data_IF_791921383430
#
_entry.id   IF_791921383430
#
_cell.length_a   1.000
_cell.length_b   1.000
_cell.length_c   1.000
_cell.angle_alpha   90.00
_cell.angle_beta   90.00
_cell.angle_gamma   90.00
#
_symmetry.space_group_name_H-M   'P 1'
#
loop_
_entity.id
_entity.type
_entity.pdbx_description
1 polymer ?
#
# COMPACT_ATOMS: atom_id res chain seq x y z
N UNK A 1 4.12 -10.36 -15.88
CA UNK A 1 3.52 -11.30 -15.39
C UNK A 1 2.11 -10.13 -14.88
N UNK A 2 2.36 -8.72 -14.44
CA UNK A 2 1.37 -8.14 -14.24
C UNK A 2 0.37 -8.34 -15.67
N UNK A 3 0.49 -8.40 -17.06
CA UNK A 3 -0.05 -8.40 -18.45
C UNK A 3 -0.88 -9.94 -18.10
N UNK A 4 -0.06 -10.88 -17.85
CA UNK A 4 -0.75 -12.24 -17.92
C UNK A 4 -1.90 -12.54 -16.66
N UNK A 5 -1.97 -11.54 -15.39
CA UNK A 5 -3.00 -11.21 -14.75
C UNK A 5 -4.13 -9.93 -15.17
N UNK A 6 -3.88 -9.44 -15.50
CA UNK A 6 -4.83 -8.72 -16.48
C UNK A 6 -5.65 -9.36 -17.22
N UNK A 7 -5.08 -10.13 -17.86
CA UNK A 7 -5.89 -11.36 -19.23
C UNK A 7 -7.03 -12.23 -18.09
N UNK A 8 -6.42 -12.80 -16.69
CA UNK A 8 -6.91 -13.60 -15.86
C UNK A 8 -8.29 -12.72 -15.68
N UNK A 9 -8.01 -11.35 -15.11
CA UNK A 9 -8.94 -10.53 -14.56
C UNK A 9 -10.12 -10.48 -15.59
N UNK A 10 -9.75 -10.04 -17.02
CA UNK A 10 -10.81 -10.09 -18.01
C UNK A 10 -11.31 -11.01 -18.42
N UNK A 11 -10.96 -12.26 -18.45
CA UNK A 11 -11.52 -13.37 -18.55
C UNK A 11 -12.36 -13.69 -17.42
N UNK A 12 -12.04 -13.69 -16.17
CA UNK A 12 -13.10 -14.69 -15.17
C UNK A 12 -14.27 -13.40 -15.05
N UNK A 13 -13.71 -11.63 -15.46
CA UNK A 13 -14.86 -10.86 -15.54
C UNK A 13 -16.01 -11.18 -16.26
N UNK A 14 -15.80 -11.28 -17.92
CA UNK A 14 -15.78 -11.30 -18.92
C UNK A 14 -16.73 -13.07 -19.01
N UNK A 15 -16.50 -13.62 -18.46
CA UNK A 15 -17.37 -14.95 -18.65
C UNK A 15 -17.96 -15.59 -17.19
N UNK A 16 -17.30 -15.41 -15.96
CA UNK A 16 -18.02 -15.73 -14.75
C UNK A 16 -18.58 -14.39 -14.03
N UNK A 17 -17.98 -13.34 -14.34
CA UNK A 17 -18.77 -12.15 -13.29
C UNK A 17 -17.89 -12.26 -12.02
N UNK A 18 -17.17 -13.33 -11.56
CA UNK A 18 -16.49 -13.67 -9.97
C UNK A 18 -15.08 -14.48 -10.48
N UNK A 19 -14.32 -13.93 -8.93
CA UNK A 19 -13.11 -14.31 -9.13
C UNK A 19 -12.35 -14.01 -7.93
N UNK A 20 -11.07 -14.31 -7.30
CA UNK A 20 -10.44 -13.43 -6.67
C UNK A 20 -9.87 -12.33 -7.02
N UNK A 21 -10.03 -11.31 -7.02
CA UNK A 21 -9.70 -9.97 -7.46
C UNK A 21 -8.84 -9.07 -6.14
N UNK A 22 -7.42 -8.24 -6.95
CA UNK A 22 -7.43 -7.39 -5.83
C UNK A 22 -7.72 -6.23 -6.35
N UNK A 23 -8.65 -5.58 -5.61
CA UNK A 23 -9.02 -4.51 -5.77
C UNK A 23 -8.28 -3.14 -4.99
N UNK A 24 -8.18 -1.82 -5.41
CA UNK A 24 -7.88 -0.76 -4.41
C UNK A 24 -8.98 0.66 -5.02
N UNK A 25 -9.01 1.32 -4.10
CA UNK A 25 -10.35 2.16 -4.92
C UNK A 25 -9.47 3.68 -4.14
N UNK A 26 -8.50 3.71 -4.37
CA UNK A 26 -7.93 5.11 -4.23
C UNK A 26 -7.66 5.86 -3.32
N UNK A 27 -8.90 6.49 -3.31
CA UNK A 27 -9.16 7.18 -1.62
C UNK A 27 -10.55 7.13 -1.46
N UNK A 28 -10.46 7.31 0.18
CA UNK A 28 -11.97 6.51 0.94
C UNK A 28 -12.67 8.60 0.51
N UNK A 29 -14.27 8.30 0.06
CA UNK A 29 -14.96 9.17 -0.43
C UNK A 29 -15.30 10.43 0.94
N UNK A 30 -15.15 9.82 1.98
CA UNK A 30 -15.50 10.22 3.68
C UNK A 30 -14.43 11.28 3.45
N UNK A 31 -12.94 11.32 2.82
CA UNK A 31 -12.01 11.72 3.36
C UNK A 31 -12.20 12.98 2.45
N UNK A 32 -12.39 13.07 0.77
CA UNK A 32 -12.77 14.49 -0.06
C UNK A 32 -13.45 14.91 0.58
N UNK A 33 -14.97 14.47 1.00
CA UNK A 33 -15.79 15.63 1.66
C UNK A 33 -15.68 16.57 2.74
N UNK A 34 -14.35 16.29 3.56
CA UNK A 34 -14.20 16.85 4.82
C UNK A 34 -13.03 17.55 4.80
N UNK A 35 -11.98 17.44 3.84
CA UNK A 35 -10.95 18.12 4.19
C UNK A 35 -10.24 18.59 2.70
N UNK A 36 -11.43 19.60 2.06
CA UNK A 36 -11.06 20.14 0.76
C UNK A 36 -9.46 21.14 1.05
N UNK A 37 -9.32 21.98 2.50
CA UNK A 37 -8.55 22.80 2.45
C UNK A 37 -6.95 21.80 2.35
N UNK A 38 -6.92 20.76 2.35
CA UNK A 38 -5.32 20.60 2.00
C UNK A 38 -4.75 19.85 0.84
N UNK A 39 -5.53 20.13 -0.29
CA UNK A 39 -5.57 19.73 -1.44
C UNK A 39 -5.15 21.89 -2.29
N UNK A 40 -5.30 22.72 -1.38
CA UNK A 40 -5.00 23.95 -1.81
C UNK A 40 -3.16 24.23 -1.79
N UNK A 41 -2.89 23.87 -1.10
CA UNK A 41 -1.19 24.21 -0.99
C UNK A 41 -0.73 23.24 -1.91
N UNK A 42 -1.13 22.06 -2.86
CA UNK A 42 -0.47 21.61 -3.41
C UNK A 42 -0.41 21.90 -5.33
N UNK A 43 -1.41 22.92 -5.50
CA UNK A 43 -1.23 23.26 -7.05
C UNK A 43 -1.82 22.83 -7.79
N UNK A 44 -2.67 22.04 -7.20
CA UNK A 44 -3.60 20.65 -8.12
C UNK A 44 -5.13 21.36 -7.60
N UNK A 45 -5.71 21.86 -8.11
CA UNK A 45 -7.16 21.95 -8.50
C UNK A 45 -7.81 20.70 -9.02
N UNK A 46 -7.56 20.00 -7.45
CA UNK A 46 -8.21 18.52 -7.68
C UNK A 46 -9.63 18.65 -7.41
N UNK A 47 -10.36 18.54 -8.44
CA UNK A 47 -11.56 18.62 -8.64
C UNK A 47 -11.99 17.30 -7.64
N UNK A 48 -12.59 17.38 -6.32
CA UNK A 48 -12.93 15.81 -5.63
C UNK A 48 -13.47 14.90 -6.55
N UNK A 49 -14.46 14.73 -7.23
CA UNK A 49 -15.17 13.55 -8.04
C UNK A 49 -14.10 13.49 -9.05
N UNK A 50 -13.03 14.21 -9.72
CA UNK A 50 -11.93 13.27 -10.54
C UNK A 50 -11.28 12.59 -9.63
N UNK A 51 -10.96 12.72 -8.34
CA UNK A 51 -9.93 11.75 -7.95
C UNK A 51 -10.40 10.59 -7.45
N UNK A 52 -11.80 10.56 -7.26
CA UNK A 52 -12.90 9.28 -6.98
C UNK A 52 -12.71 8.30 -8.24
N UNK A 53 -11.87 9.34 -9.64
CA UNK A 53 -11.94 8.21 -10.47
C UNK A 53 -10.64 7.51 -11.21
N UNK A 54 -10.84 6.53 -11.69
CA UNK A 54 -9.15 6.20 -11.91
C UNK A 54 -8.31 6.87 -12.85
N UNK A 55 -8.73 7.82 -13.60
CA UNK A 55 -7.91 8.64 -14.28
C UNK A 55 -7.42 9.71 -13.81
N UNK A 56 -8.30 10.52 -13.01
CA UNK A 56 -7.96 11.66 -11.97
C UNK A 56 -7.43 10.76 -11.02
N UNK A 57 -7.18 9.72 -10.53
CA UNK A 57 -6.18 9.22 -9.35
C UNK A 57 -4.64 9.14 -10.29
N UNK A 58 -5.00 8.39 -11.42
CA UNK A 58 -3.50 8.48 -12.17
C UNK A 58 -2.99 9.71 -12.01
N UNK A 59 -3.77 10.73 -12.78
CA UNK A 59 -3.34 12.18 -13.00
C UNK A 59 -2.44 12.67 -11.59
N UNK A 60 -2.79 12.62 -10.76
CA UNK A 60 -2.88 13.07 -9.40
C UNK A 60 -0.96 12.45 -8.93
N UNK A 61 -1.31 11.05 -9.01
CA UNK A 61 0.29 10.13 -9.12
C UNK A 61 1.22 10.61 -10.28
N UNK A 62 1.03 10.65 -11.48
CA UNK A 62 1.92 11.66 -12.44
C UNK A 62 2.83 12.76 -11.86
N UNK A 63 1.65 13.47 -11.24
CA UNK A 63 2.22 15.17 -11.09
C UNK A 63 2.74 14.66 -9.50
N UNK A 64 2.68 14.10 -8.78
CA UNK A 64 2.83 13.63 -7.21
C UNK A 64 4.76 13.02 -7.91
N UNK A 65 4.61 12.26 -8.58
CA UNK A 65 6.22 11.80 -8.93
C UNK A 65 6.66 12.78 -10.02
N UNK A 66 6.50 13.63 -10.56
CA UNK A 66 6.68 14.83 -11.65
C UNK A 66 7.43 15.72 -10.05
N UNK A 67 7.44 15.65 -9.20
CA UNK A 67 7.70 16.91 -8.10
C UNK A 67 9.21 16.35 -7.75
N UNK A 68 9.86 17.16 -6.98
CA UNK A 68 11.49 17.46 -6.47
C UNK A 68 12.11 16.48 -5.59
N UNK A 69 10.59 16.78 -5.18
CA UNK A 69 11.11 15.55 -3.71
C UNK A 69 9.65 14.96 -3.51
N UNK A 70 9.39 13.75 -2.55
CA UNK A 70 8.55 12.98 -1.92
C UNK A 70 7.42 13.38 -1.30
N UNK A 71 7.87 15.59 -0.60
CA UNK A 71 6.99 15.53 0.20
C UNK A 71 5.38 16.09 0.37
N UNK A 72 5.12 16.03 -0.77
CA UNK A 72 3.50 15.92 -1.16
C UNK A 72 3.07 14.90 -1.43
N UNK A 73 4.25 13.36 -1.90
CA UNK A 73 3.17 12.54 -1.84
C UNK A 73 3.05 11.78 -0.53
N UNK A 74 3.82 11.71 0.62
CA UNK A 74 4.10 11.26 2.17
C UNK A 74 3.42 12.00 2.69
N UNK A 75 2.17 13.59 2.41
CA UNK A 75 1.39 14.16 2.81
C UNK A 75 -0.33 13.11 2.71
N UNK A 76 -0.02 12.98 1.38
CA UNK A 76 -0.99 12.34 0.36
C UNK A 76 -1.43 10.87 0.67
N UNK A 77 -0.58 10.36 1.01
CA UNK A 77 -0.48 9.14 1.46
C UNK A 77 -1.09 8.23 2.26
N UNK A 78 -1.62 9.31 3.22
CA UNK A 78 -1.95 8.43 4.52
C UNK A 78 -3.82 8.57 4.20
N UNK A 79 -4.05 9.22 3.49
CA UNK A 79 -5.77 9.09 2.54
C UNK A 79 -6.04 8.02 1.55
N UNK A 80 -4.68 7.33 1.25
CA UNK A 80 -5.47 6.55 0.67
C UNK A 80 -5.76 5.35 1.17
N UNK A 81 -6.61 4.75 0.94
CA UNK A 81 -6.85 3.36 0.92
C UNK A 81 -6.14 2.08 0.86
N UNK A 82 -6.03 0.93 1.77
CA UNK A 82 -5.38 -0.45 0.90
C UNK A 82 -5.86 -1.41 0.03
N UNK A 83 -5.05 -1.89 -0.38
CA UNK A 83 -5.43 -3.02 -1.12
C UNK A 83 -6.59 -4.11 -0.92
N UNK A 84 -7.46 -4.83 -1.59
CA UNK A 84 -8.28 -5.65 -0.52
C UNK A 84 -8.44 -6.59 -1.99
N UNK A 85 -9.26 -7.72 -0.60
CA UNK A 85 -8.94 -9.06 -1.67
C UNK A 85 -10.99 -8.76 -1.63
N UNK A 86 -11.21 -9.26 -3.19
CA UNK A 86 -12.68 -9.09 -3.39
C UNK A 86 -13.04 -10.72 -4.31
N UNK A 87 -14.25 -10.95 -4.49
CA UNK A 87 -14.87 -12.17 -4.88
C UNK A 87 -15.75 -11.31 -5.91
N UNK A 88 -15.36 -10.00 -6.35
CA UNK A 88 -16.29 -9.19 -7.39
C UNK A 88 -14.98 -8.41 -8.37
N UNK A 89 -15.16 -8.32 -9.71
CA UNK A 89 -14.23 -7.63 -10.22
C UNK A 89 -14.44 -5.99 -9.53
N UNK A 90 -13.71 -5.09 -9.77
CA UNK A 90 -13.27 -3.32 -8.94
C UNK A 90 -12.07 -3.61 -10.09
N UNK A 91 -12.12 -2.32 -9.35
CA UNK A 91 -10.30 -0.86 -9.98
C UNK A 91 -9.29 -1.05 -9.18
N UNK A 92 -7.63 -1.05 -9.52
CA UNK A 92 -6.95 -0.99 -8.84
C UNK A 92 -6.38 -0.18 -9.08
N UNK A 93 -6.42 1.08 -8.57
CA UNK A 93 -6.21 2.43 -8.66
C UNK A 93 -4.38 2.70 -8.48
N UNK A 94 -4.34 2.03 -7.76
CA UNK A 94 -2.74 1.90 -7.56
C UNK A 94 -1.36 1.33 -8.59
N UNK A 95 -2.41 0.73 -9.30
CA UNK A 95 -1.62 -0.03 -11.03
C UNK A 95 -2.53 0.85 -11.93
N UNK A 96 -3.30 2.01 -11.90
CA UNK A 96 -3.93 2.07 -13.15
C UNK A 96 -4.92 0.87 -13.85
N UNK A 97 -5.13 0.16 -13.64
CA UNK A 97 -6.19 -0.55 -13.85
C UNK A 97 -7.45 -1.00 -13.69
N UNK A 98 -8.57 -1.29 -14.81
CA UNK A 98 -9.96 -1.50 -14.08
C UNK A 98 -10.09 -2.72 -13.36
N UNK A 99 -9.38 -3.82 -13.65
CA UNK A 99 -9.31 -5.00 -13.18
C UNK A 99 -7.97 -5.35 -12.93
N UNK A 100 -7.72 -6.44 -11.90
CA UNK A 100 -6.96 -7.20 -11.48
C UNK A 100 -6.71 -8.14 -10.50
N UNK A 101 -6.93 -9.60 -10.95
CA UNK A 101 -6.90 -11.02 -10.67
C UNK A 101 -5.18 -11.43 -10.58
N UNK A 102 -4.94 -12.22 -9.74
CA UNK A 102 -3.58 -13.10 -9.48
C UNK A 102 -4.15 -14.31 -9.56
N UNK A 103 -3.04 -15.04 -10.63
CA UNK A 103 -2.97 -16.34 -10.96
C UNK A 103 -1.79 -17.10 -10.76
N UNK A 104 -0.76 -16.00 -11.07
CA UNK A 104 0.31 -16.59 -11.65
C UNK A 104 1.86 -16.71 -10.38
N UNK A 105 0.85 -17.18 -9.24
CA UNK A 105 1.68 -17.54 -8.04
C UNK A 105 0.81 -18.75 -7.36
N UNK A 106 0.11 -19.94 -7.68
CA UNK A 106 -0.67 -20.61 -7.01
C UNK A 106 0.01 -21.62 -6.11
N UNK A 107 1.47 -21.47 -6.43
CA UNK A 107 2.31 -22.85 -5.41
C UNK A 107 2.26 -21.97 -3.83
N UNK A 108 2.21 -20.75 -3.63
CA UNK A 108 2.47 -19.67 -2.48
C UNK A 108 0.83 -19.20 -2.55
N UNK A 109 -0.08 -18.67 -2.46
CA UNK A 109 -0.96 -17.97 -2.82
C UNK A 109 -2.20 -18.58 -3.20
N UNK A 110 -3.08 -19.01 -2.29
CA UNK A 110 -4.58 -19.71 -2.15
C UNK A 110 -5.13 -19.06 -3.09
N UNK A 111 -5.31 -18.04 -3.02
CA UNK A 111 -6.48 -17.04 -4.13
C UNK A 111 -5.79 -17.44 -5.41
N UNK A 112 -4.55 -17.50 -5.66
CA UNK A 112 -4.14 -17.65 -6.99
C UNK A 112 -4.25 -18.73 -7.49
N UNK A 113 -4.49 -20.07 -6.67
CA UNK A 113 -5.02 -21.27 -7.21
C UNK A 113 -6.62 -21.74 -7.33
N UNK A 114 -7.17 -20.90 -6.82
CA UNK A 114 -8.76 -20.64 -6.90
C UNK A 114 -9.27 -19.92 -7.98
N UNK A 115 -8.35 -18.53 -8.56
CA UNK A 115 -8.23 -18.71 -9.74
C UNK A 115 -8.30 -19.58 -10.78
N UNK A 116 -6.72 -20.18 -10.83
CA UNK A 116 -6.55 -21.63 -11.98
C UNK A 116 -7.53 -22.75 -11.49
N UNK A 117 -8.25 -22.45 -10.87
CA UNK A 117 -9.44 -23.50 -11.10
C UNK A 117 -10.76 -22.74 -11.67
N UNK A 118 -10.87 -21.89 -11.71
CA UNK A 118 -12.49 -21.11 -11.91
C UNK A 118 -11.25 -21.09 -13.73
N UNK A 119 -10.61 -20.16 -14.21
CA UNK A 119 -9.84 -20.49 -15.77
C UNK A 119 -9.74 -21.85 -16.26
N UNK A 120 -9.68 -22.79 -15.35
CA UNK A 120 -9.86 -24.13 -15.38
C UNK A 120 -10.95 -24.67 -15.85
N UNK A 121 -12.36 -24.57 -15.18
CA UNK A 121 -13.36 -24.54 -15.54
C UNK A 121 -14.17 -24.07 -16.78
N UNK A 122 -13.70 -22.47 -16.96
CA UNK A 122 -13.59 -21.70 -17.95
C UNK A 122 -13.46 -22.43 -19.53
N UNK A 123 -12.29 -23.26 -19.57
CA UNK A 123 -11.87 -24.06 -19.96
C UNK A 123 -12.60 -25.06 -20.69
N UNK A 124 -12.82 -25.85 -19.74
CA UNK A 124 -13.32 -27.32 -19.78
C UNK A 124 -14.98 -27.14 -19.97
N UNK A 125 -15.05 -25.91 -20.12
CA UNK A 125 -16.85 -25.65 -19.94
C UNK A 125 -17.40 -26.08 -18.86
N UNK A 126 -17.24 -26.26 -17.69
CA UNK A 126 -17.87 -26.85 -16.50
C UNK A 126 -18.21 -25.58 -15.30
N UNK A 127 -19.05 -25.85 -14.61
CA UNK A 127 -19.90 -25.21 -13.72
C UNK A 127 -18.93 -24.37 -12.97
N UNK A 128 -19.23 -23.24 -12.73
CA UNK A 128 -18.14 -22.74 -11.64
C UNK A 128 -18.85 -21.99 -10.88
N UNK A 129 -18.74 -22.34 -9.54
CA UNK A 129 -19.55 -21.10 -8.63
C UNK A 129 -18.61 -20.41 -7.67
N UNK A 130 -19.30 -18.74 -7.86
CA UNK A 130 -18.58 -18.10 -6.88
C UNK A 130 -17.58 -18.26 -5.39
N UNK A 131 -16.66 -18.10 -5.70
CA UNK A 131 -16.11 -18.30 -4.13
C UNK A 131 -16.89 -17.34 -3.14
N UNK A 132 -16.95 -18.22 -1.62
CA UNK A 132 -17.65 -17.64 -0.60
C UNK A 132 -16.74 -15.98 0.18
N UNK A 133 -17.36 -15.58 0.04
CA UNK A 133 -16.72 -13.81 0.86
C UNK A 133 -15.90 -14.04 2.09
N UNK A 134 -15.99 -15.23 2.53
CA UNK A 134 -15.04 -15.85 3.95
C UNK A 134 -13.83 -15.81 3.51
N UNK A 135 -13.72 -16.31 2.58
CA UNK A 135 -12.72 -16.94 2.01
C UNK A 135 -11.75 -15.43 1.56
N UNK A 136 -12.05 -14.47 0.89
CA UNK A 136 -11.26 -12.99 1.24
C UNK A 136 -11.02 -12.05 2.44
N UNK A 137 -12.04 -12.61 3.57
CA UNK A 137 -11.47 -12.44 4.86
C UNK A 137 -10.54 -13.34 5.70
N UNK A 138 -10.23 -14.48 5.45
CA UNK A 138 -8.74 -15.38 5.73
C UNK A 138 -7.99 -14.91 4.87
N UNK A 139 -7.89 -14.91 3.66
CA UNK A 139 -6.91 -14.45 2.51
C UNK A 139 -6.47 -13.05 3.12
N UNK A 140 -7.30 -12.25 3.62
CA UNK A 140 -6.75 -10.85 4.04
C UNK A 140 -6.05 -11.15 5.37
N UNK A 141 -6.50 -11.58 6.24
CA UNK A 141 -5.82 -11.90 8.00
C UNK A 141 -4.68 -12.42 7.65
N UNK A 142 -4.43 -13.80 6.67
CA UNK A 142 -3.17 -14.38 6.48
C UNK A 142 -2.62 -13.59 6.09
N UNK A 143 -2.53 -12.57 5.18
CA UNK A 143 -2.01 -11.38 4.21
C UNK A 143 -1.28 -10.85 5.58
N UNK A 144 -2.24 -10.19 6.01
CA UNK A 144 -2.53 -8.91 7.66
C UNK A 144 -0.64 -9.88 8.63
N UNK A 145 -1.32 -10.98 9.14
CA UNK A 145 -0.35 -11.74 9.67
C UNK A 145 0.96 -11.98 9.41
N UNK A 146 1.04 -12.18 7.90
CA UNK A 146 2.42 -12.94 6.91
C UNK A 146 3.22 -11.46 7.49
N UNK A 147 2.86 -10.59 6.97
CA UNK A 147 3.48 -9.01 6.83
C UNK A 147 3.86 -8.38 8.24
N UNK A 148 3.18 -8.71 9.17
CA UNK A 148 3.63 -8.58 10.50
C UNK A 148 5.23 -9.36 11.13
N UNK A 149 4.44 -10.65 11.37
CA UNK A 149 5.67 -12.25 11.16
C UNK A 149 6.76 -11.56 10.96
N UNK A 150 7.07 -11.11 8.92
CA UNK A 150 8.22 -11.01 8.15
C UNK A 150 8.48 -9.33 9.01
N UNK A 151 8.28 -8.54 9.18
CA UNK A 151 8.87 -7.30 9.87
C UNK A 151 8.97 -7.82 11.41
N UNK A 152 8.38 -8.47 12.19
CA UNK A 152 9.01 -8.39 13.51
C UNK A 152 10.23 -8.63 13.42
N UNK A 153 10.80 -10.16 12.82
CA UNK A 153 11.64 -11.17 12.81
C UNK A 153 12.56 -10.22 12.08
N UNK A 154 12.54 -9.04 11.29
CA UNK A 154 13.55 -7.92 10.47
C UNK A 154 13.69 -7.07 11.74
N UNK A 155 13.12 -6.75 12.23
CA UNK A 155 13.13 -5.87 13.29
C UNK A 155 14.41 -6.09 14.76
N UNK A 156 13.99 -7.10 14.52
CA UNK A 156 14.56 -7.52 15.65
C UNK A 156 16.10 -8.44 15.13
N UNK A 157 16.40 -8.56 14.09
CA UNK A 157 17.61 -8.96 13.04
C UNK A 157 18.30 -7.87 13.03
N UNK A 158 17.44 -6.79 12.66
CA UNK A 158 18.29 -4.99 12.59
C UNK A 158 18.79 -5.03 14.10
N UNK A 159 17.99 -4.63 15.02
CA UNK A 159 18.59 -4.58 16.57
C UNK A 159 19.69 -5.50 16.74
N UNK A 160 19.86 -6.56 16.13
CA UNK A 160 21.14 -7.58 16.25
C UNK A 160 22.03 -7.13 15.47
N UNK A 161 22.05 -6.88 14.51
CA UNK A 161 23.30 -6.02 13.51
C UNK A 161 23.74 -4.85 13.59
N UNK A 162 22.94 -3.91 13.92
CA UNK A 162 23.48 -2.78 14.55
C UNK A 162 23.91 -2.69 15.99
N UNK A 163 24.08 -3.51 16.66
CA UNK A 163 24.05 -3.25 18.33
C UNK A 163 25.19 -3.06 18.56
N UNK A 164 26.36 -3.46 17.56
CA UNK A 164 28.35 -2.88 17.76
C UNK A 164 28.08 -1.87 17.81
N UNK A 165 27.36 -0.79 16.42
CA UNK A 165 27.12 0.56 15.52
C UNK A 165 26.99 1.46 16.88
N UNK A 166 26.04 0.97 18.34
CA UNK A 166 25.88 1.64 19.27
C UNK A 166 26.45 2.85 19.79
N UNK A 167 26.95 4.10 19.80
CA UNK A 167 27.59 4.83 20.48
C UNK A 167 28.72 4.88 19.95
N UNK A 168 29.20 4.23 18.78
CA UNK A 168 30.26 4.77 17.75
C UNK A 168 29.75 6.16 16.77
N UNK A 169 31.00 6.55 16.14
CA UNK A 169 30.94 7.70 15.37
C UNK A 169 30.32 7.16 13.88
N UNK A 170 30.17 6.33 13.57
CA UNK A 170 30.01 5.59 12.22
C UNK A 170 28.37 6.21 11.75
N UNK A 171 28.21 6.43 10.72
CA UNK A 171 27.51 7.85 10.33
C UNK A 171 26.12 6.92 8.87
N UNK A 172 25.42 7.06 8.88
CA UNK A 172 24.35 6.65 8.33
C UNK A 172 23.23 7.10 7.46
N UNK A 173 23.29 7.09 5.86
CA UNK A 173 22.38 8.28 5.39
C UNK A 173 21.05 7.57 5.70
N UNK A 174 20.34 8.24 5.96
CA UNK A 174 18.38 8.18 6.96
C UNK A 174 17.45 9.33 5.93
N UNK A 175 16.55 8.46 5.67
CA UNK A 175 15.02 9.19 5.24
C UNK A 175 14.80 9.41 6.28
N UNK A 176 13.51 10.70 6.61
CA UNK A 176 12.91 10.60 7.36
C UNK A 176 11.30 10.14 6.82
N UNK A 177 11.09 9.27 7.48
CA UNK A 177 9.75 8.44 6.84
C UNK A 177 8.47 8.87 8.21
N UNK A 178 8.46 9.08 9.11
CA UNK A 178 7.20 9.37 9.88
C UNK A 178 8.22 10.93 10.85
N UNK A 179 6.66 11.74 11.32
CA UNK A 179 7.28 12.94 12.33
C UNK A 179 6.79 12.79 13.36
N UNK A 180 6.48 12.88 14.68
CA UNK A 180 5.87 13.09 16.00
C UNK A 180 6.19 13.65 16.89
N UNK A 181 5.23 14.19 17.22
CA UNK A 181 5.78 14.92 19.05
C UNK A 181 6.53 14.82 19.54
N UNK A 182 7.15 13.29 19.78
CA UNK A 182 7.92 12.11 20.50
C UNK A 182 9.88 12.14 19.61
N UNK A 183 9.34 12.73 18.54
CA UNK A 183 10.65 13.00 17.83
C UNK A 183 10.78 12.37 16.08
N UNK A 184 11.11 11.56 15.63
CA UNK A 184 11.67 11.47 13.76
C UNK A 184 11.62 9.63 14.17
N UNK A 185 11.28 9.26 12.97
CA UNK A 185 11.17 8.08 12.70
C UNK A 185 11.93 7.79 11.05
N UNK A 186 13.14 7.37 11.16
CA UNK A 186 13.87 7.31 10.46
C UNK A 186 14.59 6.31 9.41
N UNK A 187 14.58 5.47 8.27
CA UNK A 187 15.08 4.79 7.87
C UNK A 187 16.32 4.94 6.99
N UNK A 188 17.74 3.54 7.15
CA UNK A 188 18.44 3.93 6.72
C UNK A 188 18.79 3.50 5.72
N UNK A 189 19.00 3.88 4.59
CA UNK A 189 19.13 3.89 2.87
C UNK A 189 20.12 2.90 2.48
N UNK A 190 21.28 2.44 3.41
CA UNK A 190 22.22 1.15 2.81
C UNK A 190 21.48 0.01 3.47
N UNK A 191 21.06 -0.49 4.49
CA UNK A 191 20.32 -1.29 4.73
C UNK A 191 18.60 -1.27 4.71
N UNK A 192 17.99 -0.75 5.30
CA UNK A 192 16.35 -0.25 5.35
C UNK A 192 15.44 -0.44 6.66
N UNK A 193 16.75 -0.37 7.73
CA UNK A 193 16.91 -0.52 9.35
C UNK A 193 15.88 0.74 9.61
N UNK A 194 14.52 0.43 10.14
CA UNK A 194 14.23 1.66 11.18
C UNK A 194 14.45 2.42 12.35
N UNK A 195 14.81 3.46 12.61
CA UNK A 195 15.30 4.22 13.49
C UNK A 195 14.57 5.00 14.49
N UNK A 196 14.56 5.64 15.59
CA UNK A 196 14.09 6.57 16.33
C UNK A 196 14.81 7.54 17.08
N UNK A 197 14.49 8.97 16.53
CA UNK A 197 16.01 9.88 16.94
C UNK A 197 14.90 11.10 17.99
N UNK A 198 14.91 10.49 19.40
CA UNK A 198 14.21 11.33 19.91
C UNK A 198 14.06 12.99 19.85
N UNK A 199 13.00 13.68 20.06
CA UNK A 199 13.31 15.11 20.07
C UNK A 199 13.72 15.96 20.82
N UNK A 200 14.74 15.25 21.79
CA UNK A 200 15.27 16.09 22.68
C UNK A 200 16.96 16.10 21.90
N UNK A 201 17.05 15.26 21.43
CA UNK A 201 18.41 15.20 20.02
C UNK A 201 18.03 15.84 18.92
N UNK A 202 17.37 16.32 18.25
CA UNK A 202 16.85 17.52 17.37
C UNK A 202 17.50 18.80 17.66
N UNK A 203 16.76 19.25 18.98
CA UNK A 203 17.31 20.49 19.28
C UNK A 203 17.19 20.57 20.88
N UNK A 204 18.07 20.97 21.71
CA UNK A 204 17.54 21.24 22.91
C UNK A 204 16.85 22.38 23.16
N UNK A 205 15.17 22.12 23.52
CA UNK A 205 14.16 22.91 23.47
C UNK A 205 14.95 24.46 24.97
N UNK A 206 14.59 25.30 24.59
CA UNK A 206 15.10 26.14 25.52
C UNK A 206 14.36 25.55 26.99
N UNK A 207 15.16 25.29 27.98
CA UNK A 207 14.50 25.10 29.62
C UNK A 207 13.58 26.46 29.82
N UNK A 208 12.05 26.25 29.51
CA UNK A 208 11.61 27.23 30.42
C UNK A 208 11.62 27.79 31.53
N UNK A 209 13.20 28.72 31.48
CA UNK A 209 12.77 29.50 33.28
C UNK A 209 11.97 29.82 33.80
N UNK A 210 11.64 29.23 34.81
CA UNK A 210 10.72 29.24 35.76
C UNK A 210 10.09 30.35 35.37
N UNK A 211 8.35 30.35 35.51
CA UNK A 211 7.07 31.17 36.22
C UNK A 211 7.01 29.83 37.52
#
# INVERSE_FOLDING_TARGET
MIAANVCAALVLRDRLGFGIYNVHNGFDPAWLSKRSPYCRPTGVEADAEKLLTLEGFCELRRHLDSQPTQFLDSRIRRFQTFAEISTTPGPHFGLGLEAYATWTSPIRKYGDMVNHRLLKAIISEQAAEKPQDDVTVQLAERRRLNRMAERDVGDWLYARFLKDKAGTDERFNAEIIDVTRGGLRVRLLDNGAMAFIPAPFIHRGSRRDGV
#
